data_IF_657094520615
#
_entry.id   IF_657094520615
#
_cell.length_a   1.000
_cell.length_b   1.000
_cell.length_c   1.000
_cell.angle_alpha   90.00
_cell.angle_beta   90.00
_cell.angle_gamma   90.00
#
_symmetry.space_group_name_H-M   'P 1'
#
loop_
_entity.id
_entity.type
_entity.pdbx_description
1 polymer ?
#
# COMPACT_ATOMS: atom_id res chain seq x y z
N UNK A 1 -4.07 -2.06 9.15
CA UNK A 1 -2.91 -2.50 9.11
C UNK A 1 -2.21 -0.71 9.94
N UNK A 2 -1.42 -0.86 10.93
CA UNK A 2 -0.51 0.50 11.76
C UNK A 2 0.13 1.51 10.39
N UNK A 3 -0.65 2.78 10.25
CA UNK A 3 0.01 3.29 9.00
C UNK A 3 1.79 3.84 9.55
N UNK A 4 1.76 3.41 11.15
CA UNK A 4 3.31 3.70 11.51
C UNK A 4 4.01 2.00 11.12
N UNK A 5 3.62 1.60 10.68
CA UNK A 5 4.71 -0.01 10.47
C UNK A 5 4.84 0.34 8.85
N UNK A 6 4.11 0.92 8.05
CA UNK A 6 3.85 1.25 6.82
C UNK A 6 5.12 2.28 6.49
N UNK A 7 4.82 3.37 7.26
CA UNK A 7 5.95 4.53 7.50
C UNK A 7 7.48 3.69 7.87
N UNK A 8 7.36 2.98 8.86
CA UNK A 8 8.64 2.00 9.12
C UNK A 8 9.32 1.60 8.02
N UNK A 9 8.42 0.87 7.64
CA UNK A 9 8.68 0.18 5.67
C UNK A 9 9.33 0.68 4.91
N UNK A 10 8.64 1.96 4.75
CA UNK A 10 9.16 2.94 3.78
C UNK A 10 10.48 3.28 4.16
N UNK A 11 10.59 3.99 5.38
CA UNK A 11 12.29 4.78 5.50
C UNK A 11 13.05 3.42 5.61
N UNK A 12 12.77 2.13 5.83
CA UNK A 12 13.97 1.06 5.29
C UNK A 12 14.37 1.26 4.04
N UNK A 13 13.46 1.28 3.22
CA UNK A 13 13.43 0.92 1.58
C UNK A 13 13.79 2.32 1.11
N UNK A 14 14.27 3.40 1.63
CA UNK A 14 14.69 4.54 1.20
C UNK A 14 15.94 4.10 1.68
N UNK A 15 16.50 3.63 2.94
CA UNK A 15 17.84 3.78 3.39
C UNK A 15 18.21 2.65 2.69
N UNK A 16 17.88 1.29 2.28
CA UNK A 16 18.13 0.16 1.63
C UNK A 16 18.75 0.59 0.24
N UNK A 17 17.56 1.59 -0.57
CA UNK A 17 18.28 2.60 -1.59
C UNK A 17 19.15 3.15 -1.39
N UNK A 18 20.33 3.50 -0.64
CA UNK A 18 20.90 4.42 -0.38
C UNK A 18 20.97 5.84 -1.51
N UNK A 19 19.00 6.24 -1.17
CA UNK A 19 18.75 7.19 -2.08
C UNK A 19 19.15 8.68 -0.97
N UNK A 20 19.83 9.55 -1.42
CA UNK A 20 20.04 10.98 -0.23
C UNK A 20 19.33 11.94 -0.70
N UNK A 21 18.31 12.12 -0.10
CA UNK A 21 17.36 12.99 0.12
C UNK A 21 17.62 14.26 0.99
N UNK A 22 17.60 15.43 0.52
CA UNK A 22 17.17 16.74 1.14
C UNK A 22 16.27 16.28 2.55
N UNK A 23 16.48 16.54 3.87
CA UNK A 23 15.53 16.37 4.63
C UNK A 23 14.30 16.80 5.16
N UNK A 24 14.06 18.01 4.82
CA UNK A 24 12.69 18.75 3.46
C UNK A 24 11.73 18.19 2.91
N UNK A 25 12.73 17.58 1.92
CA UNK A 25 11.76 16.73 0.58
C UNK A 25 11.73 15.21 1.28
N UNK A 26 12.53 14.90 2.35
CA UNK A 26 12.58 13.50 3.17
C UNK A 26 10.77 13.47 3.38
N UNK A 27 10.04 14.32 3.79
CA UNK A 27 8.91 13.92 4.55
C UNK A 27 7.47 13.70 3.35
N UNK A 28 7.75 15.22 2.67
CA UNK A 28 6.87 14.25 1.78
C UNK A 28 7.06 13.70 0.84
N UNK A 29 8.50 13.28 0.02
CA UNK A 29 8.22 11.65 -0.61
C UNK A 29 7.90 10.38 0.32
N UNK A 30 8.33 10.68 1.67
CA UNK A 30 7.79 9.64 2.27
C UNK A 30 6.26 9.23 2.17
N UNK A 31 5.55 10.51 2.34
CA UNK A 31 4.06 9.97 2.12
C UNK A 31 3.59 9.98 0.90
N UNK A 32 4.35 10.70 0.08
CA UNK A 32 3.88 9.86 -1.60
C UNK A 32 4.19 8.58 -1.93
N UNK A 33 5.32 7.75 -1.04
CA UNK A 33 5.70 6.42 -1.27
C UNK A 33 4.36 5.64 -0.50
N UNK A 34 4.16 6.13 0.92
CA UNK A 34 3.03 5.84 1.33
C UNK A 34 2.01 5.65 0.72
N UNK A 35 1.24 6.50 0.28
CA UNK A 35 0.43 6.62 -0.85
C UNK A 35 0.22 5.31 -2.05
N UNK A 36 1.70 5.47 -2.72
CA UNK A 36 1.78 4.83 -3.54
C UNK A 36 1.55 3.01 -2.94
N UNK A 37 1.91 3.15 -2.07
CA UNK A 37 2.16 1.28 -1.70
C UNK A 37 0.74 1.10 -0.88
N UNK A 38 0.29 1.92 -0.46
CA UNK A 38 -1.66 1.62 -0.44
C UNK A 38 -1.95 1.14 -1.10
N UNK A 39 -1.88 2.09 -2.02
CA UNK A 39 -2.56 2.21 -3.78
C UNK A 39 -2.15 0.66 -4.28
N UNK A 40 -0.81 0.18 -4.22
CA UNK A 40 -0.71 -0.82 -4.97
C UNK A 40 -1.04 -2.00 -4.16
N UNK A 41 -1.04 -2.41 -2.59
CA UNK A 41 -1.76 -3.23 -1.78
C UNK A 41 -3.30 -3.53 -1.76
N UNK A 42 -4.14 -2.27 -1.83
CA UNK A 42 -5.45 -2.11 -2.50
C UNK A 42 -5.68 -2.88 -3.62
N UNK A 43 -5.25 -2.10 -4.84
CA UNK A 43 -5.32 -3.15 -6.51
C UNK A 43 -5.19 -4.60 -6.19
N UNK A 44 -4.01 -5.27 -5.45
CA UNK A 44 -3.80 -6.47 -5.83
C UNK A 44 -4.65 -7.61 -4.73
N UNK A 45 -5.22 -6.46 -3.51
CA UNK A 45 -6.61 -6.93 -2.82
C UNK A 45 -7.41 -7.43 -3.88
N UNK A 46 -7.79 -6.58 -4.40
CA UNK A 46 -9.25 -6.33 -5.42
C UNK A 46 -9.44 -7.52 -6.78
N UNK A 47 -7.70 -7.17 -6.83
CA UNK A 47 -7.67 -8.21 -7.98
C UNK A 47 -8.07 -9.78 -7.53
N UNK A 48 -7.59 -9.89 -6.28
CA UNK A 48 -7.47 -11.53 -5.61
C UNK A 48 -9.48 -11.90 -5.07
N UNK A 49 -10.14 -10.77 -5.23
CA UNK A 49 -11.49 -10.94 -4.88
C UNK A 49 -12.07 -11.93 -6.36
N UNK A 50 -13.56 -12.60 -5.87
CA UNK A 50 -13.97 -13.41 -6.70
C UNK A 50 -15.03 -12.37 -7.31
N UNK A 51 -16.00 -12.38 -8.53
CA UNK A 51 -16.30 -11.59 -9.14
C UNK A 51 -17.22 -11.36 -7.94
N UNK A 52 -17.96 -12.08 -7.25
CA UNK A 52 -19.03 -11.99 -6.59
C UNK A 52 -19.06 -10.79 -4.99
N UNK A 53 -17.27 -11.27 -4.60
CA UNK A 53 -17.13 -10.24 -3.92
C UNK A 53 -16.71 -9.12 -4.04
N UNK A 54 -16.40 -8.81 -5.43
CA UNK A 54 -16.17 -7.34 -6.28
C UNK A 54 -16.71 -6.91 -6.39
N UNK A 55 -18.43 -7.29 -6.33
CA UNK A 55 -19.85 -6.89 -6.11
C UNK A 55 -19.99 -6.17 -5.36
N UNK A 56 -19.86 -7.34 -4.27
CA UNK A 56 -20.19 -7.12 -2.79
C UNK A 56 -19.76 -5.51 -2.45
N UNK A 57 -17.82 -5.55 -2.57
CA UNK A 57 -17.13 -4.77 -2.32
C UNK A 57 -17.67 -3.63 -3.25
N UNK A 58 -17.83 -3.08 -4.71
CA UNK A 58 -17.81 -2.43 -5.21
C UNK A 58 -19.51 -1.51 -4.74
N UNK A 59 -20.50 -2.47 -4.57
CA UNK A 59 -22.03 -2.00 -3.26
C UNK A 59 -21.73 -1.67 -2.13
N UNK A 60 -20.54 -1.87 -1.48
CA UNK A 60 -20.16 -1.41 -0.18
C UNK A 60 -19.79 0.14 -0.34
N UNK A 61 -18.28 0.12 -1.67
CA UNK A 61 -17.92 1.40 -1.64
C UNK A 61 -18.57 2.00 -2.52
N UNK A 62 -19.71 1.72 -3.38
CA UNK A 62 -20.61 2.76 -3.94
C UNK A 62 -20.79 4.37 -3.33
N UNK A 63 -19.69 4.91 -4.58
CA UNK A 63 -20.66 6.39 -3.66
C UNK A 63 -18.59 6.85 -3.33
N UNK A 64 -17.88 6.36 -2.67
CA UNK A 64 -16.78 7.19 -2.69
C UNK A 64 -16.08 7.07 -3.70
N UNK A 65 -15.76 8.60 -4.12
CA UNK A 65 -14.72 9.22 -5.71
C UNK A 65 -13.01 8.88 -4.87
N UNK A 66 -12.59 9.18 -3.36
CA UNK A 66 -11.51 8.73 -3.23
C UNK A 66 -11.10 7.84 -1.51
N UNK A 67 -10.63 7.34 -1.98
CA UNK A 67 -10.09 6.18 -0.56
C UNK A 67 -9.08 7.20 0.20
N UNK A 68 -8.66 7.73 -0.06
CA UNK A 68 -7.63 8.83 0.50
C UNK A 68 -8.42 9.64 1.89
N UNK A 69 -9.76 9.75 1.12
CA UNK A 69 -10.79 10.74 2.23
C UNK A 69 -11.98 9.67 3.31
N UNK A 70 -10.99 8.88 3.06
CA UNK A 70 -12.12 7.74 3.95
C UNK A 70 -11.51 7.95 5.66
N UNK A 71 -12.51 7.93 6.42
CA UNK A 71 -12.36 7.82 7.79
C UNK A 71 -11.58 6.76 8.21
N UNK A 72 -10.96 6.22 9.43
CA UNK A 72 -10.07 4.96 9.28
C UNK A 72 -10.50 3.75 10.10
N UNK A 73 -11.84 4.18 10.59
CA UNK A 73 -13.07 3.38 10.84
C UNK A 73 -13.68 2.84 9.37
N UNK A 74 -13.85 3.43 8.21
CA UNK A 74 -14.22 2.57 7.26
C UNK A 74 -12.97 2.12 6.19
N UNK A 75 -11.93 2.91 6.57
CA UNK A 75 -10.57 2.14 5.94
C UNK A 75 -10.19 1.02 6.88
N UNK A 76 -10.44 0.34 8.40
CA UNK A 76 -10.27 -0.81 9.24
C UNK A 76 -11.58 -1.73 8.59
N UNK A 77 -13.16 -1.18 7.81
CA UNK A 77 -13.99 -1.87 7.92
C UNK A 77 -13.74 -2.67 6.40
N UNK A 78 -12.95 -2.30 5.51
CA UNK A 78 -12.93 -2.40 4.35
C UNK A 78 -11.29 -3.56 4.18
N UNK A 79 -10.43 -3.70 5.36
CA UNK A 79 -9.38 -4.34 5.48
C UNK A 79 -10.13 -5.48 5.79
N UNK A 80 -11.04 -5.40 6.89
CA UNK A 80 -11.88 -6.41 8.01
C UNK A 80 -12.55 -7.62 6.47
N UNK A 81 -13.07 -6.69 5.39
CA UNK A 81 -13.57 -7.07 4.41
C UNK A 81 -12.86 -8.30 3.36
N UNK A 82 -11.19 -7.41 3.13
CA UNK A 82 -10.58 -8.54 2.50
C UNK A 82 -9.72 -9.48 2.98
N UNK A 83 -9.56 -9.34 4.35
CA UNK A 83 -9.23 -10.66 5.59
C UNK A 83 -10.21 -12.02 5.43
N UNK A 84 -11.50 -11.49 5.60
CA UNK A 84 -12.16 -12.32 5.79
C UNK A 84 -12.23 -12.89 4.20
N UNK A 85 -12.23 -12.68 3.48
CA UNK A 85 -12.36 -13.05 1.69
C UNK A 85 -10.95 -13.87 0.94
N UNK A 86 -10.20 -13.11 1.43
CA UNK A 86 -9.07 -13.36 0.88
C UNK A 86 -7.90 -14.51 1.20
N UNK A 87 -7.71 -15.82 1.12
CA UNK A 87 -6.90 -16.74 1.30
C UNK A 87 -5.56 -16.33 1.62
N UNK A 88 -5.23 -16.40 2.85
CA UNK A 88 -3.45 -15.81 2.92
C UNK A 88 -3.51 -14.45 2.83
N UNK A 89 -4.24 -13.66 3.03
CA UNK A 89 -4.11 -12.39 3.18
C UNK A 89 -2.93 -11.76 3.95
N UNK A 90 -2.60 -11.87 5.12
CA UNK A 90 -1.44 -11.42 5.46
C UNK A 90 -0.29 -11.43 4.95
N UNK A 91 -0.13 -12.64 4.19
CA UNK A 91 0.98 -12.94 3.28
C UNK A 91 1.49 -12.45 2.10
N UNK A 92 -0.31 -12.11 1.10
CA UNK A 92 0.15 -11.70 -0.02
C UNK A 92 0.10 -9.80 0.60
N UNK A 93 0.08 -9.16 1.38
CA UNK A 93 -0.07 -7.78 1.59
C UNK A 93 1.39 -7.82 1.99
N UNK A 94 2.37 -9.01 2.81
CA UNK A 94 3.65 -8.67 2.96
C UNK A 94 4.27 -8.97 1.52
N UNK A 95 3.84 -9.98 0.46
CA UNK A 95 4.86 -9.87 -0.48
C UNK A 95 4.28 -8.90 -1.56
N UNK A 96 3.32 -8.14 -1.52
CA UNK A 96 2.91 -6.97 -1.89
C UNK A 96 4.03 -5.65 -1.25
N UNK A 97 4.42 -5.32 -0.39
CA UNK A 97 5.11 -4.62 0.44
C UNK A 97 6.89 -5.01 0.03
N UNK A 98 7.28 -6.13 -0.18
CA UNK A 98 8.57 -6.93 -0.51
C UNK A 98 8.75 -6.69 -2.10
N UNK A 99 7.90 -6.66 -2.94
CA UNK A 99 7.83 -6.68 -4.16
C UNK A 99 8.30 -4.96 -4.04
N UNK A 100 7.34 -4.05 -3.69
CA UNK A 100 7.36 -2.60 -3.78
C UNK A 100 9.15 -2.55 -3.16
N UNK A 101 9.56 -2.75 -2.01
CA UNK A 101 10.68 -2.41 -1.99
C UNK A 101 11.36 -2.69 -2.66
N UNK A 102 12.28 -4.26 -3.49
CA UNK A 102 12.81 -4.32 -4.12
C UNK A 102 12.66 -3.94 -5.37
N UNK A 103 11.87 -3.37 -5.99
CA UNK A 103 11.56 -2.69 -7.34
C UNK A 103 11.94 -1.13 -7.19
N UNK A 104 11.97 -0.74 -5.86
CA UNK A 104 12.19 0.79 -5.94
C UNK A 104 13.44 1.02 -5.75
N UNK A 105 13.96 -0.26 -4.42
CA UNK A 105 15.86 0.02 -4.37
C UNK A 105 16.20 -0.54 -6.12
N UNK A 106 15.76 -1.32 -6.74
CA UNK A 106 15.92 -1.47 -8.15
C UNK A 106 16.35 -0.25 -9.43
N UNK A 107 15.23 0.49 -9.29
CA UNK A 107 15.24 1.61 -9.84
C UNK A 107 15.49 2.78 -9.49
N UNK A 108 16.34 3.24 -8.51
CA UNK A 108 16.91 3.70 -7.59
C UNK A 108 18.85 3.34 -8.35
N UNK A 109 18.42 2.18 -8.04
CA UNK A 109 19.66 1.64 -8.30
C UNK A 109 20.45 2.18 -9.91
N UNK A 110 19.21 2.05 -11.10
CA UNK A 110 19.66 1.94 -12.37
C UNK A 110 19.65 3.63 -12.58
N UNK A 111 18.81 4.13 -12.20
CA UNK A 111 18.87 6.06 -12.26
C UNK A 111 20.41 6.32 -11.93
N UNK A 112 20.72 5.66 -11.39
CA UNK A 112 22.36 6.26 -10.58
C UNK A 112 23.64 5.55 -11.29
N UNK A 113 23.31 4.66 -12.52
CA UNK A 113 24.56 3.93 -13.13
C UNK A 113 24.28 4.50 -14.80
#
# INVERSE_FOLDING_TARGET
MEEELLLKFIDAVIEKSGLKLPEDFRIEYREMLLGELEKRIWLIMVDELGAQDVKEFMGTIGGMEDIDDMKDEEKMKMIGFFRDRIPNFEEKVLNAMDKFGDGFVEDVGKIRN
#
